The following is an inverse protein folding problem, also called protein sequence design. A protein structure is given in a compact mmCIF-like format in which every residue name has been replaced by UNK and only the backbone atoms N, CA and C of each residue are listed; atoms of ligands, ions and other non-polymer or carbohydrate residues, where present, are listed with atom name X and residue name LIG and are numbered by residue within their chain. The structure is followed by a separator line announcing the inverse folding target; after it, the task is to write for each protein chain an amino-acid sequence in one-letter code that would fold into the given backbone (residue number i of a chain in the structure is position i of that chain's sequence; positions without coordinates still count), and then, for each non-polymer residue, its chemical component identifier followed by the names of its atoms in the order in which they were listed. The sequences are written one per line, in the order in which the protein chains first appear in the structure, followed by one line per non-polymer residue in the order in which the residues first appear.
data_IF_490156535506
#
_entry.id   IF_490156535506
#
_cell.length_a   1.000
_cell.length_b   1.000
_cell.length_c   1.000
_cell.angle_alpha   90.00
_cell.angle_beta   90.00
_cell.angle_gamma   90.00
#
_symmetry.space_group_name_H-M   'P 1'
#
loop_
_entity.id
_entity.type
_entity.pdbx_description
1 polymer ?
#
# COMPACT_ATOMS: atom_id res chain seq x y z
N UNK A 1 8.82 -9.67 17.02
CA UNK A 1 9.66 -9.32 15.91
C UNK A 1 10.24 -7.60 16.25
N UNK A 2 11.11 -7.71 17.20
CA UNK A 2 11.52 -6.16 18.04
C UNK A 2 12.53 -5.58 17.39
N UNK A 3 12.24 -4.08 16.40
CA UNK A 3 13.32 -3.45 15.99
C UNK A 3 14.14 -2.36 17.27
N UNK A 4 15.00 -2.28 17.73
CA UNK A 4 16.14 -2.05 18.59
C UNK A 4 15.58 -2.00 20.12
N UNK A 5 16.17 -1.77 20.86
CA UNK A 5 15.96 -2.19 22.72
C UNK A 5 14.90 -0.71 23.29
N UNK A 6 14.20 -1.43 23.79
CA UNK A 6 13.00 -0.12 24.48
C UNK A 6 13.66 0.89 25.03
N UNK A 7 15.01 1.04 25.36
CA UNK A 7 15.64 2.39 25.43
C UNK A 7 15.70 3.13 24.49
N UNK A 8 15.99 2.70 23.21
CA UNK A 8 16.47 3.50 22.15
C UNK A 8 15.67 3.75 21.56
N UNK A 9 14.25 3.26 21.22
CA UNK A 9 12.90 3.91 20.12
C UNK A 9 12.92 5.41 20.30
N UNK A 10 12.23 5.64 21.76
CA UNK A 10 11.81 7.09 22.32
C UNK A 10 13.21 8.14 21.68
N UNK A 11 13.96 7.97 22.06
CA UNK A 11 15.27 8.70 21.53
C UNK A 11 15.18 8.85 19.29
N UNK A 12 15.22 7.36 19.18
CA UNK A 12 15.32 7.26 17.42
C UNK A 12 13.89 8.11 16.82
N UNK A 13 12.76 7.61 17.27
CA UNK A 13 11.45 8.25 17.17
C UNK A 13 11.30 10.31 17.39
N UNK A 14 11.97 10.72 18.51
CA UNK A 14 12.42 12.32 19.24
C UNK A 14 13.04 12.92 17.71
N UNK A 15 14.15 11.91 17.36
CA UNK A 15 14.93 12.27 16.23
C UNK A 15 14.58 12.72 14.93
N UNK A 16 13.92 11.52 14.52
CA UNK A 16 13.36 12.07 13.62
C UNK A 16 12.08 12.52 12.94
N UNK A 17 11.64 12.72 14.50
CA UNK A 17 10.43 14.07 14.39
C UNK A 17 10.98 15.47 14.68
N UNK A 18 11.75 15.92 15.22
CA UNK A 18 12.49 17.05 15.81
C UNK A 18 13.60 17.21 15.02
N UNK A 19 14.42 16.34 14.70
CA UNK A 19 15.96 16.98 14.06
C UNK A 19 15.66 16.24 12.22
N UNK A 20 15.47 15.01 12.22
CA UNK A 20 15.76 15.15 10.89
C UNK A 20 14.67 15.59 9.88
N UNK A 21 13.69 15.80 10.68
CA UNK A 21 12.16 15.88 10.18
C UNK A 21 11.44 14.59 8.95
N UNK A 22 11.90 13.45 8.64
CA UNK A 22 11.28 12.43 8.45
C UNK A 22 9.78 11.92 8.54
N UNK A 23 9.80 12.43 9.70
CA UNK A 23 8.11 11.72 10.55
C UNK A 23 7.78 13.34 11.10
N UNK A 24 6.20 13.24 10.83
CA UNK A 24 5.79 14.44 11.37
C UNK A 24 4.91 13.84 12.04
N UNK A 25 4.01 14.36 13.91
CA UNK A 25 3.10 14.07 14.42
C UNK A 25 1.79 14.71 14.75
N UNK A 26 0.84 14.33 14.00
CA UNK A 26 -0.41 15.32 14.16
C UNK A 26 -1.81 14.02 14.91
N UNK A 27 -2.37 14.77 16.10
CA UNK A 27 -2.80 14.17 16.79
C UNK A 27 -2.86 12.67 17.22
N UNK A 28 -1.51 12.49 17.37
CA UNK A 28 -0.98 11.56 17.96
C UNK A 28 -0.74 9.97 17.06
N UNK A 29 -1.19 10.90 15.70
CA UNK A 29 -0.72 9.79 14.54
C UNK A 29 0.89 10.37 13.76
N UNK A 30 1.26 9.40 13.26
CA UNK A 30 2.87 9.44 12.86
C UNK A 30 2.28 9.71 11.10
N UNK A 31 3.22 10.74 10.71
CA UNK A 31 3.63 10.69 8.87
C UNK A 31 4.71 10.89 8.53
N UNK A 32 4.70 10.55 7.28
CA UNK A 32 6.21 10.27 6.46
C UNK A 32 5.96 11.70 6.16
N UNK A 33 6.98 12.42 6.53
CA UNK A 33 7.19 13.92 5.16
C UNK A 33 7.79 13.37 3.83
N UNK A 34 7.68 14.63 2.68
CA UNK A 34 7.96 14.08 1.53
C UNK A 34 9.81 13.90 1.91
N UNK A 35 10.27 14.83 2.88
CA UNK A 35 11.96 14.32 3.27
C UNK A 35 12.17 12.95 3.46
N UNK A 36 11.07 12.50 4.61
CA UNK A 36 11.34 11.72 4.73
C UNK A 36 10.96 10.21 3.33
N UNK A 37 10.23 10.34 2.78
CA UNK A 37 9.65 9.50 1.47
C UNK A 37 11.31 10.09 0.92
N UNK A 38 11.66 11.26 0.16
CA UNK A 38 12.59 11.03 -0.47
C UNK A 38 14.14 10.33 -0.12
N UNK A 39 13.64 10.23 1.16
CA UNK A 39 15.59 9.86 2.41
C UNK A 39 15.10 8.00 1.59
N UNK A 40 14.34 7.72 2.13
CA UNK A 40 13.82 5.96 1.35
C UNK A 40 13.50 6.07 0.18
N UNK A 41 13.62 6.81 -0.89
CA UNK A 41 13.71 6.46 -2.35
C UNK A 41 14.97 6.58 -2.90
N UNK A 42 15.86 7.30 -1.74
CA UNK A 42 17.48 7.20 -1.89
C UNK A 42 18.14 6.01 -1.46
N UNK A 43 17.87 5.13 -0.50
CA UNK A 43 18.38 4.26 -0.06
C UNK A 43 18.09 2.68 -0.99
N UNK A 44 16.52 2.97 -1.34
CA UNK A 44 16.23 1.88 -2.38
C UNK A 44 17.08 2.16 -3.82
N UNK A 45 17.51 3.49 -4.48
CA UNK A 45 18.17 3.48 -5.29
C UNK A 45 19.78 3.17 -5.34
N UNK A 46 20.24 3.49 -3.93
CA UNK A 46 21.70 2.86 -3.38
C UNK A 46 21.38 1.61 -3.19
N UNK A 47 20.24 1.27 -3.70
CA UNK A 47 20.49 -0.44 -3.17
C UNK A 47 20.71 -0.92 -1.65
N UNK A 48 20.30 -0.08 -0.87
CA UNK A 48 21.00 -0.33 0.76
C UNK A 48 19.52 -0.52 1.85
N UNK A 49 19.51 -1.80 1.91
CA UNK A 49 18.67 -3.04 1.87
C UNK A 49 18.66 -2.41 3.91
N UNK A 50 17.82 -1.44 4.51
CA UNK A 50 17.55 -1.76 5.68
C UNK A 50 16.37 -2.69 6.24
N UNK A 51 15.62 -3.83 5.29
CA UNK A 51 14.64 -4.36 5.90
C UNK A 51 14.45 -5.43 7.09
N UNK A 52 13.94 -5.58 7.51
CA UNK A 52 13.65 -6.85 8.63
C UNK A 52 14.73 -7.77 8.60
N UNK A 53 15.11 -8.35 7.33
CA UNK A 53 16.11 -9.56 7.31
C UNK A 53 17.51 -9.14 7.48
N UNK A 54 17.75 -7.88 7.53
CA UNK A 54 19.07 -7.64 8.00
C UNK A 54 19.41 -7.28 9.03
N UNK A 55 18.40 -6.59 10.09
CA UNK A 55 17.82 -6.83 11.12
C UNK A 55 18.00 -7.57 12.11
N UNK A 56 17.20 -8.95 11.65
CA UNK A 56 17.61 -10.53 11.80
C UNK A 56 19.40 -11.11 11.87
N UNK A 57 19.78 -10.55 10.72
CA UNK A 57 20.98 -11.18 10.53
C UNK A 57 22.01 -10.21 11.60
N UNK A 58 21.68 -9.11 11.86
CA UNK A 58 22.50 -8.42 13.07
C UNK A 58 22.29 -8.77 13.92
N UNK A 59 21.19 -8.82 14.37
CA UNK A 59 20.58 -9.48 15.90
C UNK A 59 21.07 -10.67 15.85
N UNK A 60 21.56 -11.81 14.80
CA UNK A 60 21.95 -13.07 15.34
C UNK A 60 23.74 -12.76 14.92
N UNK A 61 24.16 -11.70 14.26
CA UNK A 61 25.54 -11.40 14.92
C UNK A 61 25.96 -10.81 16.30
N UNK A 62 24.92 -10.40 16.93
CA UNK A 62 25.19 -9.67 18.08
C UNK A 62 25.13 -10.91 19.20
N UNK A 63 24.12 -11.60 19.03
CA UNK A 63 23.93 -12.93 20.07
C UNK A 63 24.99 -13.85 19.50
N UNK A 64 25.60 -14.08 18.87
CA UNK A 64 26.95 -15.25 18.13
C UNK A 64 27.82 -14.91 19.01
N UNK A 65 28.14 -13.14 19.05
CA UNK A 65 29.34 -13.12 20.41
C UNK A 65 28.63 -13.02 21.22
N UNK A 66 27.91 -12.27 21.99
CA UNK A 66 27.07 -12.98 23.23
C UNK A 66 27.68 -14.45 23.97
N UNK A 67 27.49 -15.40 22.57
CA UNK A 67 27.24 -16.88 23.12
C UNK A 67 28.30 -17.47 23.22
N UNK A 68 29.85 -17.03 22.43
CA UNK A 68 30.98 -17.12 22.05
C UNK A 68 31.11 -17.79 21.02
N UNK A 69 30.13 -17.68 20.10
CA UNK A 69 30.46 -18.49 18.58
C UNK A 69 31.27 -17.82 17.72
N UNK A 70 30.83 -16.78 18.33
CA UNK A 70 31.72 -15.85 17.12
C UNK A 70 32.02 -14.92 17.51
N UNK A 71 34.05 -13.50 16.87
CA UNK A 71 34.54 -13.17 17.28
C UNK A 71 34.23 -11.61 17.38
N UNK A 72 34.26 -10.68 17.92
CA UNK A 72 33.98 -9.46 17.76
C UNK A 72 34.73 -8.71 16.49
N UNK A 73 35.78 -9.17 16.29
CA UNK A 73 36.64 -8.72 15.53
C UNK A 73 35.75 -9.13 14.38
N UNK A 74 35.60 -10.44 13.98
CA UNK A 74 34.68 -11.05 12.84
C UNK A 74 33.83 -10.64 12.60
N UNK A 75 32.97 -9.95 12.97
CA UNK A 75 31.63 -9.47 13.06
C UNK A 75 31.89 -7.79 12.60
N UNK A 76 33.12 -7.20 12.88
CA UNK A 76 33.46 -5.95 12.81
C UNK A 76 33.98 -5.90 11.13
N UNK A 77 35.05 -6.95 10.95
CA UNK A 77 35.03 -6.75 9.59
C UNK A 77 34.00 -7.37 8.53
N UNK A 78 33.38 -8.05 8.64
CA UNK A 78 32.35 -8.57 8.09
C UNK A 78 31.42 -7.10 7.65
N UNK A 79 31.09 -6.24 9.38
CA UNK A 79 30.31 -5.20 8.99
C UNK A 79 30.73 -4.30 7.66
N UNK A 80 32.42 -4.18 8.43
CA UNK A 80 33.35 -3.38 7.26
C UNK A 80 33.01 -3.37 5.88
N UNK A 81 33.40 -4.83 5.21
CA UNK A 81 33.03 -5.35 3.72
C UNK A 81 31.72 -5.07 3.24
N UNK A 82 30.59 -4.59 4.36
CA UNK A 82 29.41 -5.13 3.49
C UNK A 82 29.09 -3.44 3.02
N UNK A 83 29.60 -2.65 3.93
CA UNK A 83 29.83 -1.24 4.11
C UNK A 83 30.64 -1.30 2.78
N UNK A 84 31.77 -1.34 2.56
CA UNK A 84 32.69 -1.16 1.40
C UNK A 84 31.92 -1.33 0.21
N UNK A 85 31.23 -2.50 0.16
CA UNK A 85 30.40 -3.33 -1.25
C UNK A 85 29.48 -2.08 -1.39
N UNK A 86 28.58 -1.71 -0.14
CA UNK A 86 27.77 -0.88 -0.79
C UNK A 86 28.46 0.82 -1.05
N UNK A 87 29.37 0.81 -0.69
CA UNK A 87 30.24 2.46 -1.07
C UNK A 87 30.31 1.90 -2.67
N UNK A 88 31.27 0.89 -3.06
CA UNK A 88 31.88 0.87 -4.21
C UNK A 88 30.83 0.57 -5.23
N UNK A 89 29.73 0.71 -5.09
CA UNK A 89 28.45 0.30 -6.13
C UNK A 89 28.37 1.90 -7.05
N UNK A 90 28.35 1.79 -7.96
CA UNK A 90 28.70 2.84 -8.91
C UNK A 90 27.30 3.15 -9.67
N UNK A 91 26.14 3.74 -8.32
CA UNK A 91 25.07 3.82 -8.49
C UNK A 91 24.91 5.76 -8.97
N UNK A 92 24.35 5.92 -10.28
CA UNK A 92 23.93 7.01 -10.75
C UNK A 92 22.53 7.06 -9.60
N UNK A 93 22.23 7.79 -8.80
CA UNK A 93 21.14 8.47 -8.36
C UNK A 93 20.85 9.61 -8.49
N UNK A 94 19.51 9.35 -9.06
CA UNK A 94 18.59 10.69 -9.46
C UNK A 94 17.78 11.54 -8.71
N UNK A 95 18.01 12.72 -8.15
CA UNK A 95 17.06 13.79 -7.70
C UNK A 95 15.88 13.69 -7.76
N UNK A 96 15.29 13.88 -9.21
CA UNK A 96 13.98 13.62 -9.92
C UNK A 96 13.30 12.86 -9.47
N UNK A 97 13.66 11.36 -8.80
CA UNK A 97 12.74 10.60 -8.42
C UNK A 97 12.04 10.52 -7.03
N UNK A 98 10.62 11.48 -6.99
CA UNK A 98 10.38 10.80 -6.12
C UNK A 98 9.61 9.45 -5.34
N UNK A 99 10.38 8.91 -4.24
CA UNK A 99 9.74 7.85 -4.16
C UNK A 99 8.31 7.48 -3.86
N UNK A 100 8.25 7.32 -4.93
CA UNK A 100 6.55 6.47 -5.08
C UNK A 100 6.64 5.23 -4.71
N UNK A 101 6.62 4.68 -3.53
CA UNK A 101 6.81 3.75 -2.46
C UNK A 101 5.82 2.56 -3.56
N UNK A 102 6.64 1.39 -3.54
CA UNK A 102 6.00 0.09 -4.75
C UNK A 102 4.68 -0.74 -4.16
N UNK A 103 3.84 0.55 -3.81
CA UNK A 103 2.23 0.57 -3.71
C UNK A 103 1.94 0.75 -5.38
N UNK A 104 2.23 0.49 -5.98
CA UNK A 104 1.69 -0.43 -7.32
C UNK A 104 0.41 -1.50 -6.77
N UNK A 105 -0.39 -0.97 -6.71
CA UNK A 105 -1.70 -1.66 -6.83
C UNK A 105 -2.22 -2.90 -7.57
N UNK A 106 -1.40 -3.31 -8.51
CA UNK A 106 -1.48 -3.99 -9.91
C UNK A 106 -1.23 -3.07 -11.27
N UNK A 107 -1.55 -3.55 -12.44
CA UNK A 107 -1.05 -2.93 -13.67
C UNK A 107 -2.32 -2.25 -13.98
N UNK A 108 -2.17 -1.21 -14.98
CA UNK A 108 -3.34 -0.92 -15.42
C UNK A 108 -3.82 -1.31 -16.40
N UNK A 109 -5.31 -1.86 -16.59
CA UNK A 109 -5.82 -2.33 -17.39
C UNK A 109 -5.88 -2.02 -19.41
N UNK A 110 -5.55 -0.70 -19.22
CA UNK A 110 -5.58 0.63 -20.74
C UNK A 110 -3.92 0.73 -21.05
N UNK A 111 -3.14 0.68 -20.03
CA UNK A 111 -2.00 1.13 -20.46
C UNK A 111 -0.66 -0.21 -20.11
N UNK A 112 -1.21 -1.04 -19.14
CA UNK A 112 -0.40 -1.73 -18.75
C UNK A 112 0.84 -0.88 -17.61
N UNK A 113 0.95 0.26 -17.43
CA UNK A 113 2.18 1.19 -16.21
C UNK A 113 0.91 0.80 -14.90
N UNK A 114 1.70 1.00 -13.59
CA UNK A 114 1.76 1.00 -12.21
C UNK A 114 -0.03 1.65 -12.17
N UNK A 115 -0.63 1.37 -11.11
CA UNK A 115 -1.68 1.94 -10.21
C UNK A 115 -1.30 2.05 -9.29
N UNK A 116 -1.74 3.52 -8.81
CA UNK A 116 -0.91 4.23 -7.39
C UNK A 116 -2.18 4.38 -6.86
N UNK A 117 -1.82 4.54 -5.11
CA UNK A 117 -2.72 4.90 -4.19
C UNK A 117 -3.13 6.80 -3.92
N UNK A 118 -3.40 6.94 -4.75
CA UNK A 118 -3.57 8.76 -4.05
C UNK A 118 -4.90 8.91 -3.04
N UNK A 119 -4.62 9.90 -2.60
CA UNK A 119 -5.67 10.41 -1.11
C UNK A 119 -7.38 10.08 -1.75
N UNK A 120 -7.93 10.19 -2.79
CA UNK A 120 -9.18 10.41 -3.61
C UNK A 120 -9.38 9.40 -4.10
N UNK A 121 -8.00 9.00 -4.77
CA UNK A 121 -8.70 7.68 -6.11
C UNK A 121 -7.02 7.18 -5.75
N UNK A 122 -7.16 5.99 -6.88
CA UNK A 122 -6.79 5.06 -7.56
C UNK A 122 -6.50 5.25 -9.27
N UNK A 123 -5.05 5.89 -9.08
CA UNK A 123 -4.48 6.35 -10.86
C UNK A 123 -3.23 5.35 -11.40
N UNK A 124 -3.73 5.71 -12.66
CA UNK A 124 -2.64 5.10 -13.43
C UNK A 124 -1.16 6.17 -13.24
N UNK A 125 -0.11 5.51 -13.18
CA UNK A 125 1.25 6.36 -13.29
C UNK A 125 1.36 7.33 -14.20
N UNK A 126 1.14 6.40 -15.51
CA UNK A 126 1.27 7.05 -17.12
C UNK A 126 0.17 7.92 -16.87
N UNK A 127 -0.60 8.95 -16.15
CA UNK A 127 -1.72 9.63 -16.16
C UNK A 127 -1.15 10.76 -17.05
N UNK A 128 0.17 11.34 -16.91
CA UNK A 128 0.61 12.56 -17.40
C UNK A 128 1.31 12.57 -18.83
N UNK A 129 1.20 11.37 -19.38
CA UNK A 129 1.40 10.84 -20.52
C UNK A 129 0.07 10.45 -21.54
N UNK A 130 -0.74 10.65 -20.52
CA UNK A 130 -2.37 10.85 -21.33
C UNK A 130 -3.07 9.82 -20.61
N UNK A 131 -2.67 8.60 -19.83
CA UNK A 131 -3.75 7.46 -19.09
C UNK A 131 -4.48 8.26 -18.62
N UNK A 132 -5.77 8.00 -18.67
CA UNK A 132 -7.01 8.83 -17.93
C UNK A 132 -7.59 7.86 -17.01
N UNK A 133 -6.83 6.41 -16.66
CA UNK A 133 -7.71 5.45 -16.05
C UNK A 133 -7.45 6.08 -14.06
N UNK A 134 -8.67 6.20 -13.66
CA UNK A 134 -8.98 6.22 -12.64
C UNK A 134 -10.47 5.56 -12.01
N UNK A 135 -10.00 5.27 -10.49
CA UNK A 135 -10.88 4.47 -9.70
C UNK A 135 -11.00 5.24 -7.90
N UNK A 136 -12.43 6.38 -8.24
CA UNK A 136 -12.19 7.26 -7.12
C UNK A 136 -13.06 6.36 -6.09
N UNK A 137 -12.21 6.52 -4.43
CA UNK A 137 -12.21 5.83 -3.09
C UNK A 137 -13.87 6.52 -2.88
N UNK A 138 -14.43 7.32 -2.69
CA UNK A 138 -15.74 7.95 -2.66
C UNK A 138 -16.10 7.78 -4.01
N UNK A 139 -17.62 7.03 -4.16
CA UNK A 139 -18.34 7.30 -5.21
C UNK A 139 -19.89 6.43 -4.68
N UNK A 140 -20.93 7.03 -5.74
CA UNK A 140 -21.96 5.85 -5.77
C UNK A 140 -22.19 5.03 -6.31
N UNK A 141 -22.81 3.84 -5.75
CA UNK A 141 -23.31 2.87 -6.11
C UNK A 141 -25.05 3.22 -7.17
N UNK A 142 -25.07 3.19 -8.33
CA UNK A 142 -25.81 2.85 -9.20
C UNK A 142 -26.63 1.77 -9.89
N UNK A 143 -27.78 1.35 -9.66
CA UNK A 143 -28.33 0.57 -10.08
C UNK A 143 -29.59 0.04 -9.94
N UNK A 144 -30.54 -0.42 -10.91
CA UNK A 144 -31.80 -0.91 -11.03
C UNK A 144 -32.36 -2.50 -11.27
N UNK A 145 -33.23 -2.56 -10.04
CA UNK A 145 -33.16 -4.04 -9.96
C UNK A 145 -35.01 -4.69 -10.07
N UNK A 146 -35.87 -5.46 -10.55
CA UNK A 146 -37.35 -5.25 -10.48
C UNK A 146 -37.62 -6.54 -9.18
N UNK A 147 -38.10 -6.16 -8.46
CA UNK A 147 -38.75 -7.05 -7.22
C UNK A 147 -39.70 -6.91 -7.49
N UNK A 148 -40.80 -7.93 -7.56
CA UNK A 148 -42.27 -7.78 -7.47
C UNK A 148 -42.98 -7.64 -8.57
N UNK A 149 -42.50 -7.40 -9.51
CA UNK A 149 -43.00 -6.51 -10.61
C UNK A 149 -42.64 -5.03 -10.88
N UNK A 150 -41.97 -4.58 -9.70
CA UNK A 150 -41.41 -2.99 -9.62
C UNK A 150 -40.22 -2.62 -9.44
N UNK A 151 -39.67 -1.83 -10.62
CA UNK A 151 -38.35 -1.35 -10.33
C UNK A 151 -37.63 -0.38 -9.36
N UNK A 152 -36.90 -0.87 -8.72
CA UNK A 152 -36.31 -0.88 -7.64
C UNK A 152 -34.73 0.19 -8.29
N UNK A 153 -34.94 1.45 -7.93
CA UNK A 153 -33.70 1.43 -8.23
C UNK A 153 -32.76 2.65 -7.09
N UNK A 154 -31.69 1.69 -6.99
CA UNK A 154 -30.99 2.49 -5.88
C UNK A 154 -29.46 2.81 -6.07
N UNK A 155 -29.35 3.96 -5.30
CA UNK A 155 -28.76 4.75 -5.72
C UNK A 155 -27.89 5.01 -3.70
N UNK A 156 -26.80 4.55 -3.45
CA UNK A 156 -25.91 4.58 -2.29
C UNK A 156 -24.51 5.21 -2.29
N UNK A 157 -23.88 5.53 -1.55
CA UNK A 157 -22.97 6.17 -1.78
C UNK A 157 -22.06 4.35 -0.65
N UNK A 158 -20.70 4.70 -1.71
CA UNK A 158 -19.85 3.49 -1.34
C UNK A 158 -18.76 3.75 -1.63
N UNK A 159 -17.52 2.68 -0.94
CA UNK A 159 -15.99 3.47 -0.01
C UNK A 159 -15.02 1.82 -0.76
N UNK A 160 -14.05 2.65 -1.45
CA UNK A 160 -13.37 1.57 -2.20
C UNK A 160 -11.81 1.71 -1.02
N UNK A 161 -11.56 0.44 -0.89
CA UNK A 161 -10.34 0.10 -0.45
C UNK A 161 -9.15 -0.27 -0.90
N UNK A 162 -7.75 -0.02 -0.52
CA UNK A 162 -6.51 -0.93 -1.49
C UNK A 162 -7.01 -2.24 -1.72
N UNK A 163 -7.62 -2.60 -0.89
CA UNK A 163 -7.56 -4.45 -1.26
C UNK A 163 -8.93 -4.18 -2.20
N UNK A 164 -9.91 -3.78 -2.14
CA UNK A 164 -10.76 -3.69 -3.29
C UNK A 164 -10.04 -3.18 -4.49
N UNK A 165 -9.47 -2.64 -4.66
CA UNK A 165 -8.62 -2.18 -6.13
C UNK A 165 -7.86 -2.91 -6.42
N UNK A 166 -7.11 -3.46 -5.45
CA UNK A 166 -6.20 -5.14 -6.01
C UNK A 166 -7.06 -5.99 -6.47
N UNK A 167 -8.02 -6.33 -5.63
CA UNK A 167 -8.89 -7.59 -6.44
C UNK A 167 -9.58 -7.37 -7.33
N UNK A 168 -9.89 -5.63 -8.00
CA UNK A 168 -10.86 -5.14 -9.18
C UNK A 168 -9.33 -5.52 -10.53
N UNK A 169 -8.08 -5.05 -9.83
CA UNK A 169 -7.02 -4.95 -11.41
C UNK A 169 -6.52 -6.65 -11.21
N UNK A 170 -6.67 -7.40 -10.23
CA UNK A 170 -6.21 -8.59 -10.49
C UNK A 170 -7.09 -9.97 -11.08
N UNK A 171 -8.54 -9.53 -10.89
CA UNK A 171 -9.58 -10.60 -11.13
C UNK A 171 -10.84 -9.96 -11.79
N UNK A 172 -10.58 -8.64 -12.27
CA UNK A 172 -11.51 -7.86 -12.46
C UNK A 172 -13.20 -7.45 -11.99
N UNK A 173 -12.85 -8.31 -10.36
CA UNK A 173 -14.17 -8.15 -9.77
C UNK A 173 -13.59 -7.64 -8.62
N UNK A 174 -14.42 -7.43 -7.72
CA UNK A 174 -14.40 -7.32 -5.55
C UNK A 174 -15.90 -7.09 -4.95
N UNK A 175 -15.89 -7.33 -3.81
CA UNK A 175 -17.00 -6.89 -3.54
C UNK A 175 -17.51 -5.81 -1.82
N UNK A 176 -18.22 -5.05 -2.01
CA UNK A 176 -18.15 -4.07 -1.36
C UNK A 176 -19.72 -4.42 -0.36
N UNK A 177 -19.09 -3.81 1.24
CA UNK A 177 -20.61 -4.31 2.24
C UNK A 177 -20.87 -3.01 1.92
N UNK A 178 -22.58 -2.62 2.05
CA UNK A 178 -23.28 -1.50 1.82
C UNK A 178 -24.15 -1.86 3.31
N UNK A 179 -24.36 -0.64 3.98
CA UNK A 179 -25.78 -0.76 4.65
C UNK A 179 -26.96 -0.08 4.75
N UNK A 180 -28.24 -0.57 4.99
CA UNK A 180 -29.50 0.12 4.47
C UNK A 180 -29.54 1.07 5.61
N UNK A 181 -30.31 2.40 5.39
CA UNK A 181 -31.03 3.58 6.03
C UNK A 181 -31.62 3.29 6.99
N UNK A 182 -32.35 2.15 7.08
CA UNK A 182 -33.12 1.37 8.37
C UNK A 182 -32.11 0.68 9.47
N UNK A 183 -31.42 0.15 9.05
CA UNK A 183 -30.39 -0.71 9.74
C UNK A 183 -30.73 -2.28 9.45
N UNK A 184 -31.69 -2.72 8.90
CA UNK A 184 -32.67 -3.60 8.45
C UNK A 184 -31.48 -4.83 7.71
N UNK A 185 -30.30 -4.55 6.99
CA UNK A 185 -29.43 -5.95 6.49
C UNK A 185 -28.03 -4.90 6.05
N UNK A 186 -27.62 -5.94 6.00
CA UNK A 186 -25.91 -5.45 5.59
C UNK A 186 -26.08 -6.50 3.70
N UNK A 187 -25.75 -5.66 2.90
CA UNK A 187 -25.56 -6.27 1.73
C UNK A 187 -24.19 -6.28 0.88
N UNK A 188 -24.06 -7.32 0.84
CA UNK A 188 -22.78 -7.50 -0.46
C UNK A 188 -23.20 -7.08 -2.06
N UNK A 189 -22.81 -6.19 -2.68
CA UNK A 189 -22.42 -5.99 -3.79
C UNK A 189 -20.93 -6.27 -4.61
N UNK A 190 -21.18 -7.08 -5.43
CA UNK A 190 -20.04 -6.78 -7.00
C UNK A 190 -19.80 -5.27 -7.39
N UNK A 191 -18.68 -5.61 -7.67
CA UNK A 191 -17.65 -4.54 -8.49
C UNK A 191 -17.17 -5.06 -9.26
N UNK A 192 -17.32 -4.38 -10.72
CA UNK A 192 -16.55 -5.40 -11.93
C UNK A 192 -16.25 -3.78 -13.15
N UNK A 193 -15.20 -3.95 -13.95
CA UNK A 193 -14.79 -2.80 -15.07
C UNK A 193 -16.24 -3.19 -15.86
N UNK A 194 -16.98 -1.82 -16.10
CA UNK A 194 -17.88 -1.96 -17.22
C UNK A 194 -17.15 -1.98 -18.70
N UNK A 195 -17.83 -2.70 -19.40
CA UNK A 195 -17.17 -2.89 -20.35
C UNK A 195 -17.06 -1.95 -21.52
N UNK A 196 -17.60 -0.49 -21.63
CA UNK A 196 -17.68 0.56 -22.62
C UNK A 196 -16.22 1.54 -22.19
N UNK A 197 -15.26 1.00 -20.85
CA UNK A 197 -13.97 1.16 -20.91
C UNK A 197 -14.15 3.04 -21.09
N UNK A 198 -14.75 3.84 -21.00
CA UNK A 198 -14.87 5.47 -20.70
C UNK A 198 -15.57 5.90 -19.59
N UNK A 199 -14.83 6.13 -18.59
CA UNK A 199 -15.31 7.62 -17.62
C UNK A 199 -15.84 7.24 -15.87
N UNK A 200 -16.66 5.63 -16.19
CA UNK A 200 -17.39 5.28 -15.04
C UNK A 200 -16.65 4.00 -14.82
N UNK A 201 -15.83 3.22 -13.78
CA UNK A 201 -15.57 2.20 -13.69
C UNK A 201 -16.06 0.97 -13.18
N UNK A 202 -17.11 1.49 -12.55
CA UNK A 202 -17.51 0.52 -11.64
C UNK A 202 -19.10 -0.26 -12.11
N UNK A 203 -19.04 -1.14 -12.32
CA UNK A 203 -20.38 -2.30 -13.09
C UNK A 203 -20.72 -2.84 -11.18
N UNK A 204 -21.99 -2.65 -11.58
CA UNK A 204 -22.54 -2.84 -10.13
C UNK A 204 -23.76 -4.54 -10.20
N UNK A 205 -23.17 -5.57 -9.59
CA UNK A 205 -23.64 -6.48 -9.69
C UNK A 205 -24.27 -6.99 -8.84
N UNK A 206 -25.41 -7.41 -8.22
CA UNK A 206 -25.86 -7.92 -6.75
C UNK A 206 -25.92 -9.33 -6.60
N UNK A 207 -24.42 -9.60 -5.84
CA UNK A 207 -24.61 -11.04 -5.74
C UNK A 207 -25.40 -11.82 -4.56
N UNK A 208 -26.79 -12.41 -5.00
CA UNK A 208 -27.56 -13.17 -3.99
C UNK A 208 -26.48 -14.22 -4.02
N UNK A 209 -26.76 -14.17 -2.14
CA UNK A 209 -26.54 -14.85 -0.85
C UNK A 209 -26.92 -16.57 -1.61
N UNK A 210 -25.88 -17.38 -1.72
CA UNK A 210 -26.61 -18.54 -1.69
C UNK A 210 -26.73 -19.21 -0.41
N UNK A 211 -28.10 -19.31 0.07
CA UNK A 211 -29.03 -20.03 1.04
C UNK A 211 -27.99 -21.08 1.14
N UNK A 212 -27.97 -21.15 2.49
CA UNK A 212 -27.18 -22.27 3.29
C UNK A 212 -28.23 -22.84 3.17
N UNK A 213 -27.43 -24.58 2.40
CA UNK A 213 -29.19 -25.76 2.38
C UNK A 213 -28.29 -26.52 3.94
N UNK A 214 -29.07 -26.30 4.90
CA UNK A 214 -29.07 -26.68 6.26
C UNK A 214 -29.26 -28.62 5.57
N UNK A 215 -28.33 -28.77 5.61
CA UNK A 215 -28.14 -30.61 5.87
C UNK A 215 -27.97 -31.39 6.97
#
# INVERSE_FOLDING_TARGET
MEIGTVATRTGLITKCVKTYKYLDIKQGKYYCTEKGEAFIGYLHQLNIDLFTERNIEFNMMIKSVELGRETMQHSIEKTADEIRSIIAQDVTVSSAQKFTDSNSLGKCPFCGSDVLDGTKNFYCSAYKSGCKFVIFKNTYCHFSFVKDGKEIKYSKPMSLTKANCKALLGSGSTTVSIEEKNGKGKYKIGVTFKSDNMHDFVGIERIREKKKVDG
#
